data_IF_464138454891
#
_entry.id   IF_464138454891
#
_cell.length_a   1.000
_cell.length_b   1.000
_cell.length_c   1.000
_cell.angle_alpha   90.00
_cell.angle_beta   90.00
_cell.angle_gamma   90.00
#
_symmetry.space_group_name_H-M   'P 1'
#
loop_
_entity.id
_entity.type
_entity.pdbx_description
1 polymer ?
#
# COMPACT_ATOMS: atom_id res chain seq x y z
N UNK A 1 6.79 11.84 -34.70
CA UNK A 1 6.79 12.56 -36.05
C UNK A 1 5.60 11.78 -37.08
N UNK A 2 4.52 12.28 -37.52
CA UNK A 2 4.35 11.03 -38.36
C UNK A 2 3.99 11.80 -39.82
N UNK A 3 4.45 11.24 -40.72
CA UNK A 3 4.95 11.81 -41.98
C UNK A 3 4.00 11.82 -42.90
N UNK A 4 2.60 11.57 -43.27
CA UNK A 4 1.74 11.61 -44.29
C UNK A 4 2.57 11.72 -45.63
N UNK A 5 2.86 11.20 -45.83
CA UNK A 5 3.43 10.97 -47.83
C UNK A 5 2.13 11.08 -48.82
N UNK A 6 1.41 11.59 -49.64
CA UNK A 6 0.36 11.78 -50.55
C UNK A 6 1.53 11.49 -51.96
N UNK A 7 1.35 10.45 -52.84
CA UNK A 7 2.16 10.20 -54.01
C UNK A 7 1.36 10.47 -55.00
N UNK A 8 1.01 11.02 -56.07
CA UNK A 8 0.01 11.16 -57.35
C UNK A 8 0.76 10.28 -58.14
N UNK A 9 0.00 9.33 -58.53
CA UNK A 9 1.04 8.74 -59.96
C UNK A 9 0.29 9.72 -61.26
N UNK A 10 2.09 10.24 -61.96
CA UNK A 10 0.98 10.42 -63.57
C UNK A 10 -0.21 10.10 -63.76
N UNK A 11 -0.96 11.22 -64.02
CA UNK A 11 -2.32 10.62 -65.21
C UNK A 11 -1.97 10.85 -66.24
N UNK A 12 -1.89 10.11 -67.28
CA UNK A 12 -1.46 10.07 -68.84
C UNK A 12 -2.45 10.99 -69.41
N UNK A 13 -1.61 12.45 -70.14
CA UNK A 13 -2.59 13.26 -70.52
C UNK A 13 -3.02 13.32 -72.22
N UNK A 14 -3.19 11.82 -72.37
CA UNK A 14 -4.23 12.02 -73.46
C UNK A 14 -5.64 11.47 -73.42
N UNK A 15 -6.42 12.64 -73.46
CA UNK A 15 -7.98 13.34 -73.81
C UNK A 15 -8.91 12.09 -73.60
N UNK A 16 -8.64 10.99 -72.70
CA UNK A 16 -9.84 10.20 -72.23
C UNK A 16 -10.56 10.46 -70.84
N UNK A 17 -12.04 10.19 -70.35
CA UNK A 17 -12.79 10.71 -69.79
C UNK A 17 -12.32 10.00 -68.16
N UNK A 18 -12.11 11.08 -67.45
CA UNK A 18 -11.94 10.64 -65.59
C UNK A 18 -12.44 9.49 -65.36
N UNK A 19 -13.07 8.24 -66.40
CA UNK A 19 -14.08 7.40 -65.63
C UNK A 19 -13.30 5.81 -64.61
N UNK A 20 -11.81 5.99 -64.40
CA UNK A 20 -11.39 5.30 -63.62
C UNK A 20 -10.60 6.01 -62.85
N UNK A 21 -10.60 7.30 -62.09
CA UNK A 21 -9.52 7.61 -61.07
C UNK A 21 -9.66 6.66 -59.46
N UNK A 22 -7.87 6.25 -59.39
CA UNK A 22 -8.18 5.66 -58.60
C UNK A 22 -6.79 5.95 -57.44
N UNK A 23 -6.97 6.27 -56.54
CA UNK A 23 -6.55 7.22 -55.23
C UNK A 23 -5.90 5.84 -54.53
N UNK A 24 -4.45 5.74 -54.17
CA UNK A 24 -4.23 5.06 -53.14
C UNK A 24 -3.58 6.10 -52.15
N UNK A 25 -3.50 5.80 -50.75
CA UNK A 25 -2.80 6.09 -49.52
C UNK A 25 -2.60 4.95 -49.36
N UNK A 26 -1.16 5.07 -49.18
CA UNK A 26 -0.30 4.29 -48.08
C UNK A 26 0.07 5.00 -46.92
N UNK A 27 -0.42 4.78 -45.39
CA UNK A 27 0.11 5.58 -44.03
C UNK A 27 0.83 4.19 -43.93
N UNK A 28 2.20 4.91 -43.25
CA UNK A 28 3.29 3.80 -42.89
C UNK A 28 3.63 4.57 -41.40
N UNK A 29 2.66 3.99 -40.25
CA UNK A 29 3.24 4.24 -39.26
C UNK A 29 4.78 4.01 -38.54
N UNK A 30 5.39 5.01 -37.96
CA UNK A 30 6.70 3.89 -37.19
C UNK A 30 6.29 3.71 -36.37
N UNK A 31 7.25 3.01 -35.06
CA UNK A 31 6.99 2.54 -33.74
C UNK A 31 6.93 3.20 -32.99
N UNK A 32 6.21 3.26 -32.20
CA UNK A 32 4.95 4.15 -30.85
C UNK A 32 5.51 3.47 -29.60
N UNK A 33 6.51 4.34 -28.97
CA UNK A 33 6.74 4.09 -27.83
C UNK A 33 5.87 4.55 -26.58
N UNK A 34 4.88 3.89 -26.10
CA UNK A 34 4.40 4.71 -24.90
C UNK A 34 5.55 4.56 -23.34
N UNK A 35 5.64 5.74 -23.13
CA UNK A 35 6.43 5.93 -21.63
C UNK A 35 5.46 6.28 -20.71
N UNK A 36 4.46 6.58 -20.85
CA UNK A 36 3.44 6.87 -19.58
C UNK A 36 1.86 6.51 -20.12
N UNK A 37 1.29 6.51 -19.40
CA UNK A 37 -0.47 6.45 -19.05
C UNK A 37 -0.88 7.09 -18.20
N UNK A 38 -1.77 7.90 -18.06
CA UNK A 38 -2.85 8.77 -17.33
C UNK A 38 -4.25 7.92 -17.44
N UNK A 39 -4.66 7.53 -16.25
CA UNK A 39 -6.20 7.10 -15.99
C UNK A 39 -6.49 6.74 -14.67
N UNK A 40 -7.45 5.86 -14.63
CA UNK A 40 -7.75 5.09 -13.40
C UNK A 40 -7.22 3.86 -13.64
N UNK A 41 -6.27 3.34 -12.40
CA UNK A 41 -6.01 2.10 -12.27
C UNK A 41 -6.11 1.37 -10.82
N UNK A 42 -6.60 0.14 -11.00
CA UNK A 42 -7.03 -0.60 -9.99
C UNK A 42 -6.38 -1.98 -10.04
N UNK A 43 -5.21 -1.89 -9.65
CA UNK A 43 -3.74 -2.55 -9.69
C UNK A 43 -4.25 -3.28 -8.35
N UNK A 44 -4.17 -4.87 -8.04
CA UNK A 44 -4.11 -5.06 -6.51
C UNK A 44 -2.64 -5.70 -6.35
N UNK A 45 -2.20 -5.09 -5.36
CA UNK A 45 -0.93 -5.82 -4.70
C UNK A 45 -0.92 -6.90 -3.68
N UNK A 46 -0.84 -7.77 -3.53
CA UNK A 46 -0.61 -8.87 -2.16
C UNK A 46 0.62 -8.53 -1.96
N UNK A 47 1.09 -7.79 -1.01
CA UNK A 47 2.00 -8.34 -0.11
C UNK A 47 2.00 -8.84 1.10
N UNK A 48 2.27 -10.18 0.36
CA UNK A 48 2.62 -11.21 1.21
C UNK A 48 3.88 -11.27 2.16
N UNK A 49 3.77 -11.31 3.32
CA UNK A 49 4.96 -11.94 4.66
C UNK A 49 5.64 -9.83 4.16
N UNK A 50 5.33 -8.69 4.91
CA UNK A 50 5.97 -7.96 4.94
C UNK A 50 7.45 -7.88 5.90
N UNK A 51 7.09 -9.27 6.62
CA UNK A 51 8.33 -9.76 7.49
C UNK A 51 7.67 -9.85 8.67
N UNK A 52 8.17 -10.03 9.93
CA UNK A 52 8.42 -10.33 11.45
C UNK A 52 9.17 -9.98 12.16
N UNK A 53 8.32 -9.63 13.24
CA UNK A 53 8.72 -9.54 14.63
C UNK A 53 9.04 -10.25 15.54
N UNK A 54 10.14 -10.15 15.73
CA UNK A 54 10.69 -11.45 16.70
C UNK A 54 10.55 -10.77 18.68
N UNK A 55 9.97 -11.25 19.12
CA UNK A 55 9.68 -10.63 20.81
C UNK A 55 10.91 -11.76 21.46
N UNK A 56 11.81 -11.19 21.68
CA UNK A 56 13.33 -11.85 22.19
C UNK A 56 13.14 -11.04 23.40
N UNK A 57 13.92 -11.63 24.80
CA UNK A 57 14.67 -10.95 26.17
C UNK A 57 13.18 -10.51 26.86
N UNK A 58 12.06 -11.68 26.80
CA UNK A 58 11.01 -11.03 27.40
C UNK A 58 11.17 -11.52 29.12
N UNK A 59 10.89 -11.37 30.02
CA UNK A 59 11.43 -11.48 31.21
C UNK A 59 10.23 -12.73 31.27
N UNK A 60 10.93 -13.99 31.99
CA UNK A 60 9.57 -15.01 32.21
C UNK A 60 8.67 -15.03 32.77
N UNK A 61 8.61 -14.22 34.17
CA UNK A 61 7.42 -13.92 34.75
C UNK A 61 6.08 -13.43 33.27
N UNK A 62 6.52 -12.60 32.21
CA UNK A 62 5.49 -12.01 31.17
C UNK A 62 4.95 -13.49 30.40
N UNK A 63 6.16 -14.20 29.94
CA UNK A 63 5.64 -15.60 29.43
C UNK A 63 4.49 -16.25 29.55
N UNK A 64 4.22 -16.42 31.28
CA UNK A 64 3.88 -17.28 31.87
C UNK A 64 2.15 -17.53 31.24
N UNK A 65 1.53 -18.61 30.85
CA UNK A 65 0.33 -18.73 30.64
C UNK A 65 -1.25 -17.85 31.24
N UNK A 66 -0.30 -17.75 32.22
CA UNK A 66 -1.78 -17.25 33.35
C UNK A 66 -1.50 -15.86 33.71
N UNK A 67 -0.68 -14.89 32.85
CA UNK A 67 -0.05 -13.91 32.64
C UNK A 67 -0.69 -13.24 31.75
N UNK A 68 -1.47 -12.04 31.82
CA UNK A 68 -2.49 -11.46 30.60
C UNK A 68 -1.77 -9.89 30.97
N UNK A 69 -1.45 -9.21 29.81
CA UNK A 69 -1.09 -7.69 29.61
C UNK A 69 -2.24 -7.12 29.30
N UNK A 70 -2.85 -5.72 29.69
CA UNK A 70 -3.93 -5.11 29.47
C UNK A 70 -3.20 -3.52 28.95
N UNK A 71 -2.62 -3.67 27.92
CA UNK A 71 -2.97 -2.15 27.50
C UNK A 71 -3.35 -1.39 27.28
N UNK A 72 -3.88 -0.04 27.93
CA UNK A 72 -4.76 0.99 27.42
C UNK A 72 -4.29 1.50 26.71
N UNK A 73 -3.73 1.77 26.29
CA UNK A 73 -3.48 2.71 24.81
C UNK A 73 -2.42 2.39 24.10
N UNK A 74 -2.21 1.03 23.63
CA UNK A 74 -1.00 0.83 22.66
C UNK A 74 -0.95 2.15 21.10
N UNK A 75 0.37 2.06 21.12
CA UNK A 75 0.51 2.66 19.21
C UNK A 75 1.26 1.92 18.74
N UNK A 76 0.86 2.28 17.21
CA UNK A 76 1.41 1.62 16.43
C UNK A 76 1.80 2.81 15.07
N UNK A 77 3.45 3.20 15.08
CA UNK A 77 3.57 4.16 14.23
C UNK A 77 3.89 3.37 12.76
N UNK A 78 3.21 3.58 11.97
CA UNK A 78 3.90 3.48 10.79
C UNK A 78 4.12 4.67 9.86
N UNK A 79 5.67 4.29 8.75
CA UNK A 79 5.87 5.39 8.02
C UNK A 79 6.46 4.84 7.01
N UNK A 80 5.34 5.19 5.78
CA UNK A 80 5.67 4.34 4.67
C UNK A 80 6.02 5.37 3.57
N UNK A 81 7.21 4.98 3.11
CA UNK A 81 7.54 5.83 1.85
C UNK A 81 7.39 5.03 0.54
N UNK A 82 6.81 6.03 -0.20
CA UNK A 82 6.40 5.54 -1.67
C UNK A 82 7.03 6.46 -2.71
N UNK A 83 7.52 5.74 -3.63
CA UNK A 83 7.79 6.27 -5.35
C UNK A 83 6.76 5.77 -6.05
N UNK A 84 5.87 5.46 -5.88
CA UNK A 84 4.59 5.23 -6.69
C UNK A 84 3.88 6.20 -6.91
N UNK A 85 3.90 6.67 -8.51
CA UNK A 85 2.70 7.98 -8.97
C UNK A 85 0.99 7.64 -8.27
N UNK A 86 0.65 6.50 -7.84
CA UNK A 86 -0.84 6.37 -7.94
C UNK A 86 -0.95 6.12 -6.62
N UNK A 87 -1.99 6.82 -5.44
CA UNK A 87 -2.14 6.93 -4.34
C UNK A 87 -3.15 6.01 -4.14
N UNK A 88 -2.79 4.64 -2.82
CA UNK A 88 -3.12 3.57 -2.17
C UNK A 88 -3.93 3.73 -1.04
N UNK A 89 -4.48 2.86 -1.23
CA UNK A 89 -5.16 2.14 0.49
C UNK A 89 -5.04 1.03 -0.03
N UNK A 90 -4.49 1.43 1.71
CA UNK A 90 -3.57 -0.54 2.33
C UNK A 90 -4.59 -1.11 3.45
N UNK A 91 -4.37 -2.46 3.10
CA UNK A 91 -4.93 -2.96 4.47
C UNK A 91 -3.85 -3.92 4.98
N UNK A 92 -3.37 -3.50 6.66
CA UNK A 92 -2.61 -4.34 7.40
C UNK A 92 -3.20 -5.56 8.10
N UNK A 93 -2.84 -6.84 8.37
CA UNK A 93 -3.14 -7.66 9.02
C UNK A 93 -1.97 -8.50 10.13
N UNK A 94 -2.03 -7.75 11.38
CA UNK A 94 -0.97 -8.50 12.32
C UNK A 94 -1.88 -9.46 12.68
N UNK A 95 -1.00 -10.90 12.92
CA UNK A 95 -0.92 -12.07 13.29
C UNK A 95 0.37 -12.06 14.73
N UNK A 96 -0.37 -12.29 16.00
CA UNK A 96 0.70 -13.06 16.60
C UNK A 96 0.69 -14.46 16.84
N UNK A 97 1.77 -14.46 17.12
CA UNK A 97 2.22 -16.27 17.26
C UNK A 97 2.59 -16.81 18.36
N UNK A 98 2.06 -17.87 18.42
CA UNK A 98 3.09 -18.31 19.66
C UNK A 98 4.24 -19.58 19.11
N UNK A 99 5.36 -20.18 19.87
CA UNK A 99 6.27 -20.62 19.44
C UNK A 99 6.42 -21.98 18.49
N UNK A 100 5.15 -22.83 18.40
CA UNK A 100 4.78 -23.51 17.34
C UNK A 100 3.96 -22.73 16.34
N UNK A 101 4.25 -21.55 16.02
CA UNK A 101 3.28 -20.83 14.86
C UNK A 101 1.45 -20.52 15.32
N UNK A 102 1.20 -21.27 16.15
CA UNK A 102 -0.41 -21.08 16.15
C UNK A 102 -0.32 -19.69 16.14
N UNK A 103 -1.47 -19.48 15.67
CA UNK A 103 -2.25 -18.17 15.86
C UNK A 103 -2.45 -17.88 17.53
N UNK A 104 -2.49 -16.83 17.72
CA UNK A 104 -2.99 -16.71 19.33
C UNK A 104 -4.07 -15.22 19.04
N UNK A 105 -3.71 -14.48 18.59
CA UNK A 105 -4.36 -13.27 18.23
C UNK A 105 -4.18 -12.22 16.55
N UNK A 106 -5.21 -11.96 16.14
CA UNK A 106 -5.34 -11.25 15.12
C UNK A 106 -6.06 -9.57 15.12
N UNK A 107 -5.17 -9.08 14.70
CA UNK A 107 -5.81 -7.40 14.27
C UNK A 107 -5.86 -6.64 12.76
N UNK A 108 -6.91 -6.61 12.20
CA UNK A 108 -7.01 -5.84 10.88
C UNK A 108 -6.80 -4.98 11.06
N UNK A 109 -6.58 -3.68 10.18
CA UNK A 109 -5.97 -2.69 9.87
C UNK A 109 -6.66 -2.10 8.84
N UNK A 110 -7.57 -1.59 8.55
CA UNK A 110 -8.10 -1.04 7.03
C UNK A 110 -8.56 -0.17 7.04
N UNK A 111 -8.06 0.56 5.09
CA UNK A 111 -8.24 1.68 5.21
C UNK A 111 -7.16 2.93 5.69
N UNK A 112 -5.81 2.27 4.99
CA UNK A 112 -4.58 3.45 5.51
C UNK A 112 -3.87 3.77 4.10
N UNK A 113 -4.20 5.09 3.91
CA UNK A 113 -4.06 5.66 2.79
C UNK A 113 -2.36 5.72 2.64
N UNK A 114 -2.23 5.50 1.55
CA UNK A 114 -0.47 5.73 1.02
C UNK A 114 -0.62 6.61 0.01
N UNK A 115 0.20 7.95 0.48
CA UNK A 115 -0.09 9.11 -0.57
C UNK A 115 0.97 8.48 -1.81
N UNK A 116 0.75 9.04 -3.25
CA UNK A 116 1.80 8.94 -4.10
C UNK A 116 3.25 10.10 -3.86
N UNK A 117 3.84 9.23 -4.16
CA UNK A 117 5.48 9.91 -4.64
C UNK A 117 6.10 10.93 -2.51
N UNK A 118 5.36 9.88 -2.05
CA UNK A 118 5.65 10.78 -0.51
C UNK A 118 5.47 9.84 0.71
N UNK A 119 6.19 10.29 1.64
CA UNK A 119 5.89 9.52 3.18
C UNK A 119 4.42 9.55 3.27
N UNK A 120 4.19 8.85 4.05
CA UNK A 120 3.31 8.56 5.02
C UNK A 120 3.20 8.57 6.31
N UNK A 121 2.73 9.28 7.05
CA UNK A 121 2.62 8.77 8.31
C UNK A 121 1.42 8.55 9.36
N UNK A 122 1.23 7.12 9.51
CA UNK A 122 -0.19 6.96 10.06
C UNK A 122 0.11 6.46 11.78
N UNK A 123 -0.48 6.75 12.41
CA UNK A 123 -0.71 6.88 13.91
C UNK A 123 -1.96 5.35 13.67
N UNK A 124 -1.37 4.43 14.50
CA UNK A 124 -2.74 3.22 15.04
C UNK A 124 -2.70 2.83 16.32
N UNK A 125 -3.92 3.43 16.71
CA UNK A 125 -4.05 3.09 18.20
C UNK A 125 -5.60 2.47 18.99
N UNK A 126 -5.40 1.90 20.39
CA UNK A 126 -6.56 1.77 20.35
C UNK A 126 -7.60 3.21 20.62
N UNK A 127 -7.01 4.04 21.34
CA UNK A 127 -8.04 5.38 21.45
C UNK A 127 -7.36 6.78 21.31
N UNK A 128 -8.08 7.59 20.50
CA UNK A 128 -6.77 8.94 20.59
C UNK A 128 -6.80 9.77 21.32
N UNK A 129 -6.97 9.83 22.50
CA UNK A 129 -6.59 10.13 24.10
C UNK A 129 -5.36 10.36 24.16
N UNK A 130 -4.10 11.43 24.36
CA UNK A 130 -3.01 12.05 24.43
C UNK A 130 -2.43 11.86 22.92
N UNK A 131 -2.73 11.60 22.11
CA UNK A 131 -2.16 11.29 20.40
C UNK A 131 -2.46 13.18 19.62
N UNK A 132 -0.94 13.16 19.80
CA UNK A 132 -0.74 14.62 18.39
C UNK A 132 -0.93 14.22 17.43
N UNK A 133 -2.06 14.32 16.60
CA UNK A 133 -3.14 13.90 15.78
C UNK A 133 -2.60 14.75 14.32
N UNK A 134 -1.58 16.00 14.56
CA UNK A 134 -0.82 17.29 13.78
C UNK A 134 0.75 16.08 13.32
N UNK A 135 1.34 15.63 14.04
CA UNK A 135 2.21 14.92 14.13
C UNK A 135 1.88 13.61 12.63
N UNK A 136 0.64 13.21 12.13
CA UNK A 136 0.40 12.42 11.31
C UNK A 136 -0.66 12.73 10.08
N UNK A 137 -0.22 12.00 9.03
CA UNK A 137 -1.20 11.94 8.29
C UNK A 137 -2.64 11.18 8.29
N UNK A 138 -2.67 10.27 8.80
CA UNK A 138 -3.96 9.90 9.77
C UNK A 138 -3.63 9.50 10.94
N UNK A 139 -4.94 9.05 11.53
CA UNK A 139 -4.84 8.35 12.66
C UNK A 139 -5.82 7.43 12.93
N UNK A 140 -5.47 6.15 12.67
CA UNK A 140 -6.70 5.00 12.76
C UNK A 140 -7.04 4.66 14.28
N UNK A 141 -8.13 4.24 14.44
CA UNK A 141 -8.64 3.75 16.28
C UNK A 141 -8.63 2.41 15.74
N UNK A 142 -8.18 1.50 16.31
CA UNK A 142 -8.53 0.18 16.24
C UNK A 142 -8.75 -0.73 17.60
N UNK A 143 -10.35 -0.99 17.97
CA UNK A 143 -10.06 -1.18 19.25
C UNK A 143 -9.96 -2.69 20.17
N UNK A 144 -9.14 -3.10 19.03
CA UNK A 144 -9.25 -4.45 19.38
C UNK A 144 -7.45 -4.56 19.62
N UNK A 145 -6.56 -3.06 19.14
CA UNK A 145 -5.52 -3.17 18.73
C UNK A 145 -4.34 -3.94 20.27
N UNK A 146 -5.15 -3.94 21.26
CA UNK A 146 -4.56 -4.52 22.58
C UNK A 146 -4.26 -5.93 22.39
N UNK A 147 -5.45 -6.89 21.76
CA UNK A 147 -5.69 -7.91 21.84
C UNK A 147 -3.87 -8.48 20.83
N UNK A 148 -2.96 -8.05 20.42
CA UNK A 148 -2.36 -8.59 19.52
C UNK A 148 -0.72 -8.58 20.41
N UNK A 149 -1.08 -8.22 22.13
CA UNK A 149 0.17 -8.48 22.89
C UNK A 149 -0.74 -8.64 24.33
N UNK A 150 -1.50 -8.63 24.26
CA UNK A 150 -2.62 -9.27 25.64
C UNK A 150 -1.85 -10.78 25.82
N UNK A 151 -1.40 -11.31 25.57
CA UNK A 151 0.11 -12.26 26.09
C UNK A 151 0.77 -12.46 24.73
N UNK A 152 2.29 -12.52 25.56
CA UNK A 152 3.54 -11.64 24.53
C UNK A 152 3.52 -13.20 23.76
N UNK A 153 3.73 -12.64 22.33
CA UNK A 153 3.41 -13.53 21.43
C UNK A 153 5.03 -13.65 21.00
N UNK A 154 5.32 -14.89 20.56
CA UNK A 154 7.00 -15.59 20.05
C UNK A 154 6.79 -14.39 18.65
N UNK A 155 6.26 -14.24 17.93
CA UNK A 155 6.30 -13.48 16.68
C UNK A 155 5.22 -12.93 16.46
N UNK A 156 5.29 -11.95 15.53
CA UNK A 156 4.16 -11.14 15.08
C UNK A 156 4.34 -10.98 13.78
N UNK A 157 3.33 -11.52 13.13
CA UNK A 157 3.44 -11.20 11.17
C UNK A 157 3.04 -10.27 10.88
N UNK A 158 3.24 -9.62 9.80
CA UNK A 158 2.51 -8.62 9.06
C UNK A 158 2.02 -9.14 7.98
N UNK A 159 1.08 -8.79 7.44
CA UNK A 159 0.64 -8.83 6.39
C UNK A 159 0.13 -7.82 5.70
N UNK A 160 0.15 -7.67 4.46
CA UNK A 160 -0.40 -6.38 3.95
C UNK A 160 -1.26 -6.34 2.26
N UNK A 161 -2.53 -5.93 2.28
CA UNK A 161 -2.60 -5.85 1.02
C UNK A 161 -3.08 -4.15 0.35
N UNK A 162 -2.12 -3.93 -0.41
CA UNK A 162 -2.59 -2.91 -1.57
C UNK A 162 -3.36 -2.78 -2.53
N UNK A 163 -4.56 -1.63 -2.39
CA UNK A 163 -4.85 -1.36 -3.65
C UNK A 163 -4.88 0.19 -3.63
N UNK A 164 -5.03 0.51 -5.44
CA UNK A 164 -4.66 1.39 -6.60
C UNK A 164 -6.07 2.28 -6.03
N UNK A 165 -5.53 3.82 -5.31
CA UNK A 165 -7.45 4.71 -5.47
C UNK A 165 -8.12 4.68 -6.51
N UNK A 166 -8.66 3.53 -7.17
CA UNK A 166 -9.29 3.78 -8.38
C UNK A 166 -10.11 4.95 -8.61
N UNK A 167 -10.70 5.71 -7.54
CA UNK A 167 -11.55 6.92 -7.71
C UNK A 167 -10.47 8.14 -8.18
N UNK A 168 -9.62 8.24 -7.86
CA UNK A 168 -8.39 9.01 -8.55
C UNK A 168 -7.77 8.67 -10.26
N UNK A 169 -7.36 9.81 -10.77
CA UNK A 169 -6.67 9.57 -11.93
C UNK A 169 -5.27 9.84 -11.61
N UNK A 170 -4.43 9.11 -12.39
CA UNK A 170 -3.22 8.91 -11.68
C UNK A 170 -2.33 8.58 -13.17
N UNK A 171 -0.90 9.38 -13.02
CA UNK A 171 -0.21 9.06 -14.37
C UNK A 171 0.80 8.15 -13.99
N UNK A 172 0.93 6.87 -14.97
CA UNK A 172 2.01 5.58 -14.41
C UNK A 172 3.16 5.71 -15.42
N UNK A 173 4.53 5.82 -15.47
CA UNK A 173 5.74 5.53 -15.98
C UNK A 173 6.10 4.27 -16.23
N UNK A 174 5.67 3.92 -17.70
CA UNK A 174 6.09 2.55 -17.85
C UNK A 174 7.93 2.29 -17.84
N UNK A 175 8.23 1.04 -17.76
CA UNK A 175 9.13 0.76 -17.16
C UNK A 175 10.02 1.53 -16.08
N UNK A 176 9.20 1.96 -15.13
CA UNK A 176 9.88 2.52 -13.90
C UNK A 176 9.69 1.27 -13.01
N UNK A 177 10.71 0.99 -12.31
CA UNK A 177 9.87 -0.03 -10.63
C UNK A 177 9.71 0.93 -9.92
N UNK A 178 8.48 0.58 -9.24
CA UNK A 178 8.07 0.93 -8.23
C UNK A 178 8.25 0.19 -6.50
N UNK A 179 8.90 1.55 -5.75
CA UNK A 179 8.67 0.66 -4.47
C UNK A 179 7.90 1.56 -3.11
N UNK A 180 7.68 0.39 -2.33
CA UNK A 180 7.24 0.93 -1.18
C UNK A 180 7.78 0.41 0.18
N UNK A 181 8.78 1.24 1.02
CA UNK A 181 9.27 1.07 2.38
C UNK A 181 8.65 1.16 3.42
N UNK A 182 8.45 0.81 4.11
CA UNK A 182 7.55 0.95 5.76
C UNK A 182 8.31 0.69 6.76
N UNK A 183 8.45 1.14 7.78
CA UNK A 183 8.89 1.36 8.83
C UNK A 183 8.03 1.35 10.35
N UNK A 184 8.07 0.42 11.12
CA UNK A 184 6.90 0.33 12.00
C UNK A 184 7.35 -0.15 13.42
N UNK A 185 7.00 1.25 14.14
CA UNK A 185 7.27 1.17 15.43
C UNK A 185 6.58 1.02 16.67
N UNK A 186 6.35 -0.32 17.49
CA UNK A 186 5.10 -0.06 18.46
C UNK A 186 5.74 0.81 19.78
N UNK A 187 4.93 1.78 20.69
CA UNK A 187 4.54 2.18 21.73
C UNK A 187 4.09 1.78 22.55
N UNK A 188 4.48 1.43 23.36
CA UNK A 188 3.44 1.10 24.84
C UNK A 188 3.08 2.13 25.64
N UNK A 189 2.65 3.25 25.59
CA UNK A 189 2.67 4.32 26.39
C UNK A 189 1.55 4.51 27.30
N UNK A 190 1.92 4.19 28.28
CA UNK A 190 1.30 3.85 30.20
C UNK A 190 1.01 2.59 29.87
N UNK A 191 1.72 1.14 30.36
CA UNK A 191 1.51 0.14 30.14
C UNK A 191 0.44 -0.64 31.41
N UNK A 192 -0.56 0.40 32.09
CA UNK A 192 -1.21 -0.08 32.93
C UNK A 192 -2.23 0.87 32.74
N UNK A 193 -3.56 0.52 32.74
CA UNK A 193 -4.95 0.88 33.20
C UNK A 193 -5.01 1.04 34.93
N UNK A 194 -5.13 1.93 35.63
CA UNK A 194 -5.34 2.30 37.23
C UNK A 194 -6.22 0.89 37.78
N UNK A 195 -6.66 0.12 37.01
CA UNK A 195 -7.40 -1.16 37.15
C UNK A 195 -6.44 -2.85 36.83
N UNK A 196 -5.54 -2.43 36.43
CA UNK A 196 -4.61 -3.70 35.64
C UNK A 196 -3.78 -4.14 37.02
N UNK A 197 -4.31 -5.25 37.62
CA UNK A 197 -3.91 -6.40 38.06
C UNK A 197 -3.35 -6.80 37.60
N UNK A 198 -1.71 -7.66 37.90
CA UNK A 198 -0.99 -8.82 37.24
C UNK A 198 -1.80 -9.51 38.15
N UNK A 199 -2.77 -10.36 37.67
CA UNK A 199 -3.38 -11.20 38.30
C UNK A 199 -2.68 -13.12 38.19
#
# INVERSE_FOLDING_TARGET
MALLGITFDEVNKEGNSLQNLYMSAKMTMGSIRVTETTGKFNPNLDLEDLGNVNINDVPDFLTDKDVTINLYNPVIELTATSDIDVAGVAKATLIAEDERGNEMAKVVIDGLNVKPNAVTRVCICKHKEGIDETKYDQVKVVSNLSDIVKKIPHRINCEAEVHADSKRVSTVKLGKEYTIDADVYMIAQHAFDAGAAIV
#
